data_IF_846428570236
#
_entry.id   IF_846428570236
#
_cell.length_a   1.000
_cell.length_b   1.000
_cell.length_c   1.000
_cell.angle_alpha   90.00
_cell.angle_beta   90.00
_cell.angle_gamma   90.00
#
_symmetry.space_group_name_H-M   'P 1'
#
loop_
_entity.id
_entity.type
_entity.pdbx_description
1 polymer ?
#
# COMPACT_ATOMS: atom_id res chain seq x y z
N UNK A 1 -30.91 17.65 43.48
CA UNK A 1 -29.17 18.51 42.95
C UNK A 1 -28.64 17.92 41.71
N UNK A 2 -28.96 18.35 40.47
CA UNK A 2 -28.22 18.22 39.14
C UNK A 2 -26.85 18.54 39.27
N UNK A 3 -26.19 17.98 39.41
CA UNK A 3 -24.45 18.06 38.91
C UNK A 3 -24.44 18.10 37.74
N UNK A 4 -23.89 19.29 37.49
CA UNK A 4 -23.66 19.05 35.79
C UNK A 4 -22.51 18.62 35.65
N UNK A 5 -21.56 17.55 35.19
CA UNK A 5 -20.57 17.29 35.41
C UNK A 5 -19.44 17.52 34.59
N UNK A 6 -20.23 18.35 33.49
CA UNK A 6 -19.03 19.50 32.69
C UNK A 6 -18.67 20.37 32.85
N UNK A 7 -19.52 21.35 33.98
CA UNK A 7 -18.85 22.49 33.85
C UNK A 7 -17.76 22.99 34.27
N UNK A 8 -17.24 23.66 33.25
CA UNK A 8 -15.82 24.08 32.73
C UNK A 8 -14.78 23.07 32.23
N UNK A 9 -14.84 22.06 31.56
CA UNK A 9 -15.20 21.62 30.29
C UNK A 9 -13.97 22.17 29.31
N UNK A 10 -14.85 23.34 29.06
CA UNK A 10 -14.74 24.00 27.83
C UNK A 10 -13.59 25.08 27.98
N UNK A 11 -13.34 25.52 29.14
CA UNK A 11 -12.23 26.22 29.83
C UNK A 11 -10.88 25.81 29.95
N UNK A 12 -11.43 24.48 30.50
CA UNK A 12 -10.07 23.66 30.22
C UNK A 12 -9.43 23.43 29.22
N UNK A 13 -10.44 23.03 27.98
CA UNK A 13 -9.91 22.78 26.32
C UNK A 13 -9.55 23.57 25.69
N UNK A 14 -10.10 25.07 26.28
CA UNK A 14 -9.16 26.02 25.75
C UNK A 14 -7.86 26.47 26.19
N UNK A 15 -7.92 26.32 27.39
CA UNK A 15 -6.78 26.59 28.46
C UNK A 15 -5.54 25.55 27.76
N UNK A 16 -5.64 24.30 27.78
CA UNK A 16 -4.79 23.43 26.75
C UNK A 16 -4.49 23.60 25.89
N UNK A 17 -5.60 23.88 24.82
CA UNK A 17 -5.50 24.67 23.03
C UNK A 17 -4.16 25.29 23.21
N UNK A 18 -4.40 26.88 23.93
CA UNK A 18 -2.97 27.57 23.92
C UNK A 18 -2.18 27.02 24.38
N UNK A 19 -1.74 26.15 25.40
CA UNK A 19 -0.52 25.80 25.86
C UNK A 19 -0.01 24.83 24.72
N UNK A 20 -1.05 24.34 23.94
CA UNK A 20 -0.40 23.08 22.61
C UNK A 20 0.05 24.13 21.57
N UNK A 21 -0.69 24.94 21.59
CA UNK A 21 -0.67 25.69 19.83
C UNK A 21 0.78 26.52 20.83
N UNK A 22 0.80 27.16 21.57
CA UNK A 22 2.55 27.85 22.16
C UNK A 22 3.83 26.83 22.29
N UNK A 23 3.45 25.49 22.00
CA UNK A 23 4.48 24.60 22.51
C UNK A 23 4.92 24.32 20.70
N UNK A 24 5.95 24.79 19.94
CA UNK A 24 6.51 24.17 18.79
C UNK A 24 7.03 22.61 18.83
N UNK A 25 7.44 22.41 20.12
CA UNK A 25 8.45 21.11 20.16
C UNK A 25 6.68 20.07 20.11
N UNK A 26 5.94 20.47 20.88
CA UNK A 26 4.55 19.34 21.06
C UNK A 26 4.08 19.66 19.55
N UNK A 27 3.73 20.71 19.44
CA UNK A 27 3.22 20.49 17.74
C UNK A 27 4.09 19.75 16.26
N UNK A 28 5.18 19.95 16.78
CA UNK A 28 6.54 19.21 15.95
C UNK A 28 6.34 17.90 15.97
N UNK A 29 6.30 16.94 17.18
CA UNK A 29 5.75 15.44 16.95
C UNK A 29 4.96 15.04 16.53
N UNK A 30 3.50 15.91 17.17
CA UNK A 30 1.79 16.01 16.60
C UNK A 30 2.16 15.62 15.10
N UNK A 31 2.83 16.77 14.74
CA UNK A 31 2.83 16.50 12.83
C UNK A 31 3.83 16.30 12.27
N UNK A 32 5.17 15.82 12.36
CA UNK A 32 5.95 15.30 12.18
C UNK A 32 6.00 13.94 11.34
N UNK A 33 6.18 13.29 12.54
CA UNK A 33 5.41 11.30 12.36
C UNK A 33 4.86 11.34 11.20
N UNK A 34 3.37 11.87 11.11
CA UNK A 34 2.05 11.34 10.42
C UNK A 34 2.42 12.33 8.98
N UNK A 35 3.31 13.58 9.08
CA UNK A 35 3.78 13.93 7.99
C UNK A 35 4.73 13.13 6.60
N UNK A 36 5.39 12.80 7.91
CA UNK A 36 6.67 11.57 6.82
C UNK A 36 5.93 9.99 6.45
N UNK A 37 5.01 9.88 7.84
CA UNK A 37 4.21 8.46 6.93
C UNK A 37 3.37 8.86 6.15
N UNK A 38 2.57 9.77 5.83
CA UNK A 38 1.65 10.39 4.96
C UNK A 38 2.82 10.09 3.35
N UNK A 39 4.17 10.69 3.21
CA UNK A 39 5.10 10.71 2.54
C UNK A 39 5.33 9.40 2.42
N UNK A 40 6.25 8.57 3.36
CA UNK A 40 6.72 7.58 3.17
C UNK A 40 5.49 6.69 2.89
N UNK A 41 4.43 6.49 2.87
CA UNK A 41 2.88 5.79 2.49
C UNK A 41 2.90 6.06 0.64
N UNK A 42 2.38 7.49 0.79
CA UNK A 42 2.62 8.19 -0.39
C UNK A 42 3.55 7.31 -1.54
N UNK A 43 4.49 7.18 -1.31
CA UNK A 43 5.95 6.66 -1.96
C UNK A 43 5.37 5.15 -2.01
N UNK A 44 5.23 4.45 -1.08
CA UNK A 44 5.36 2.93 -0.71
C UNK A 44 3.95 2.37 -1.90
N UNK A 45 2.71 3.22 -2.03
CA UNK A 45 1.89 3.12 -2.28
C UNK A 45 1.91 3.01 -3.91
N UNK A 46 3.34 3.66 -4.54
CA UNK A 46 3.69 3.48 -6.06
C UNK A 46 4.36 2.76 -6.24
N UNK A 47 4.59 1.52 -5.32
CA UNK A 47 5.55 0.11 -5.57
C UNK A 47 4.10 -0.61 -6.05
N UNK A 48 4.32 -0.38 -7.31
CA UNK A 48 3.40 -0.73 -8.13
C UNK A 48 2.83 -2.49 -8.22
N UNK A 49 1.82 -2.55 -7.75
CA UNK A 49 0.91 -3.72 -8.34
C UNK A 49 0.95 -4.02 -9.58
N UNK A 50 1.13 -2.80 -10.77
CA UNK A 50 1.33 -3.04 -11.83
C UNK A 50 2.83 -3.57 -12.53
N UNK A 51 2.97 -4.50 -13.39
CA UNK A 51 3.99 -5.31 -13.90
C UNK A 51 4.62 -6.59 -12.65
N UNK A 52 3.72 -6.90 -12.22
CA UNK A 52 4.07 -8.52 -11.40
C UNK A 52 4.61 -9.04 -12.40
N UNK A 53 6.05 -9.91 -12.15
CA UNK A 53 6.29 -11.01 -12.80
C UNK A 53 5.95 -12.11 -12.93
N UNK A 54 4.91 -12.39 -14.05
CA UNK A 54 4.09 -13.65 -14.36
C UNK A 54 5.28 -14.54 -15.34
N UNK A 55 5.49 -15.68 -14.72
CA UNK A 55 5.90 -17.31 -15.74
C UNK A 55 4.92 -17.82 -16.02
N UNK A 56 4.73 -17.98 -17.65
CA UNK A 56 3.83 -18.79 -18.02
C UNK A 56 4.23 -20.18 -18.49
N UNK A 57 3.56 -21.40 -17.67
CA UNK A 57 3.16 -22.60 -18.35
C UNK A 57 1.95 -22.68 -19.11
N UNK A 58 2.17 -23.11 -20.43
CA UNK A 58 1.18 -23.62 -21.70
C UNK A 58 1.36 -24.82 -21.80
N UNK A 59 0.36 -25.35 -21.46
CA UNK A 59 0.53 -26.94 -21.72
C UNK A 59 -0.27 -27.24 -22.65
N UNK A 60 -1.65 -26.56 -22.97
CA UNK A 60 -2.53 -26.55 -24.08
C UNK A 60 -2.26 -26.04 -25.05
N UNK A 61 -1.60 -25.00 -25.41
CA UNK A 61 -0.92 -24.65 -26.78
C UNK A 61 -1.73 -23.93 -27.73
N UNK A 62 -2.66 -24.24 -27.04
CA UNK A 62 -4.05 -23.71 -28.03
C UNK A 62 -4.62 -22.30 -28.08
N UNK A 63 -5.35 -21.50 -29.33
CA UNK A 63 -5.21 -20.05 -29.68
C UNK A 63 -6.26 -19.35 -28.14
N UNK A 64 -6.96 -20.15 -27.83
CA UNK A 64 -7.62 -19.61 -26.31
C UNK A 64 -6.82 -19.64 -25.36
N UNK A 65 -5.96 -20.13 -24.88
CA UNK A 65 -4.66 -19.91 -23.91
C UNK A 65 -4.10 -18.95 -24.19
N UNK A 66 -4.18 -18.51 -25.11
CA UNK A 66 -2.84 -17.45 -25.86
C UNK A 66 -3.81 -16.20 -25.61
N UNK A 67 -5.21 -16.41 -26.15
CA UNK A 67 -6.33 -15.25 -25.55
C UNK A 67 -6.20 -14.66 -24.47
N UNK A 68 -6.59 -15.75 -23.38
CA UNK A 68 -6.24 -16.05 -21.98
C UNK A 68 -4.87 -14.70 -21.42
N UNK A 69 -3.83 -15.76 -21.41
CA UNK A 69 -2.66 -14.76 -21.40
C UNK A 69 -2.08 -13.32 -22.19
N UNK A 70 -3.01 -12.92 -23.22
CA UNK A 70 -3.03 -11.83 -23.56
C UNK A 70 -3.72 -10.91 -22.61
N UNK A 71 -4.67 -11.10 -22.31
CA UNK A 71 -5.71 -10.42 -20.96
C UNK A 71 -5.32 -10.30 -20.06
N UNK A 72 -4.33 -11.17 -19.48
CA UNK A 72 -3.66 -10.46 -18.10
C UNK A 72 -2.59 -9.39 -18.37
N UNK A 73 -2.00 -9.57 -20.01
CA UNK A 73 -0.81 -8.72 -20.24
C UNK A 73 -1.67 -7.62 -20.09
N UNK A 74 -2.83 -7.19 -20.98
CA UNK A 74 -3.59 -6.01 -21.33
C UNK A 74 -3.91 -5.33 -19.86
N UNK A 75 -4.23 -6.00 -18.95
CA UNK A 75 -4.49 -5.48 -17.33
C UNK A 75 -3.32 -4.27 -16.84
N UNK A 76 -2.11 -4.57 -17.60
CA UNK A 76 -1.10 -3.64 -17.17
C UNK A 76 -0.89 -4.83 -15.92
N UNK A 77 -1.54 -5.55 -15.05
CA UNK A 77 -1.16 -5.98 -13.51
C UNK A 77 0.10 -7.04 -13.56
N UNK A 78 0.42 -7.28 -14.41
CA UNK A 78 1.33 -8.51 -15.14
C UNK A 78 2.35 -8.55 -16.11
N UNK A 79 3.30 -8.57 -16.01
CA UNK A 79 4.24 -8.61 -16.83
C UNK A 79 4.54 -10.28 -17.16
N UNK A 80 4.79 -10.39 -18.78
CA UNK A 80 5.21 -11.62 -18.83
C UNK A 80 6.86 -11.86 -18.94
N UNK A 81 7.45 -12.60 -17.74
CA UNK A 81 8.87 -12.68 -17.84
C UNK A 81 9.43 -14.02 -18.64
N UNK A 82 8.56 -14.77 -19.03
CA UNK A 82 9.19 -15.89 -19.30
C UNK A 82 8.40 -16.77 -19.83
N UNK A 83 8.05 -17.98 -20.57
CA UNK A 83 7.52 -19.01 -20.74
C UNK A 83 8.32 -20.11 -20.30
N UNK A 84 7.67 -21.54 -19.60
CA UNK A 84 8.12 -22.45 -19.47
C UNK A 84 7.11 -23.36 -20.22
N UNK A 85 8.32 -24.13 -20.22
CA UNK A 85 7.73 -25.58 -21.02
C UNK A 85 7.62 -27.11 -20.05
N UNK A 86 7.74 -27.07 -18.72
CA UNK A 86 7.67 -28.08 -17.89
C UNK A 86 7.40 -27.29 -16.82
N UNK A 87 6.91 -28.35 -15.58
CA UNK A 87 6.57 -27.78 -14.21
C UNK A 87 8.10 -27.87 -13.23
N UNK A 88 8.57 -28.71 -13.68
CA UNK A 88 10.08 -28.26 -13.12
C UNK A 88 11.20 -27.35 -13.46
N UNK A 89 11.04 -26.69 -14.43
CA UNK A 89 11.40 -25.57 -15.04
C UNK A 89 10.66 -24.42 -14.40
N UNK A 90 9.48 -24.55 -14.07
CA UNK A 90 8.69 -23.44 -13.46
C UNK A 90 9.18 -23.67 -12.08
N UNK A 91 9.48 -24.64 -11.24
CA UNK A 91 9.70 -24.49 -9.53
C UNK A 91 11.23 -23.90 -10.02
N UNK A 92 12.19 -24.39 -11.37
CA UNK A 92 13.34 -23.67 -10.84
C UNK A 92 13.43 -22.29 -11.22
N UNK A 93 12.66 -21.51 -12.08
CA UNK A 93 13.00 -20.69 -12.34
C UNK A 93 12.03 -19.80 -11.33
N UNK A 94 11.23 -20.29 -10.40
CA UNK A 94 10.29 -19.24 -8.89
C UNK A 94 11.18 -19.38 -8.09
N UNK A 95 12.20 -20.28 -8.33
CA UNK A 95 13.38 -20.50 -6.82
C UNK A 95 14.70 -19.01 -7.41
N UNK A 96 14.45 -18.72 -8.25
CA UNK A 96 15.74 -18.05 -8.99
C UNK A 96 15.58 -16.34 -8.86
N UNK A 97 14.35 -16.39 -8.88
CA UNK A 97 13.73 -14.70 -8.41
C UNK A 97 13.27 -14.58 -7.02
#
# INVERSE_FOLDING_TARGET
MKHKPFRGLSAILFKEFIVVWRDPLTLFFFFFPPLIEMVAFGYALDNDVKHMAMLVLNEDRTVESRLLIDRFVNTQSFRVIGEVQSLDQLKSEMRKG
#
